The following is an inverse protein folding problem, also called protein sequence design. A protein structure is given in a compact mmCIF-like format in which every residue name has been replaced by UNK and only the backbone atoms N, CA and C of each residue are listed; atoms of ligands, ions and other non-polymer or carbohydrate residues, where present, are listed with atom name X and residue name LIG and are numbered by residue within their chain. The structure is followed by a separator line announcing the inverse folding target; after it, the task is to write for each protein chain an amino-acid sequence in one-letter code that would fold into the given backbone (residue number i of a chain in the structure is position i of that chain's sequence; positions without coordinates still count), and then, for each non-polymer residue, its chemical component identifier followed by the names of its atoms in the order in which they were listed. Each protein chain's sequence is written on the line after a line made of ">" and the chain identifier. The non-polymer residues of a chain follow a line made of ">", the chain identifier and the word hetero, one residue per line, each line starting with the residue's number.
data_IF_828380089445
#
_entry.id   IF_828380089445
#
_cell.length_a   1.000
_cell.length_b   1.000
_cell.length_c   1.000
_cell.angle_alpha   90.00
_cell.angle_beta   90.00
_cell.angle_gamma   90.00
#
_symmetry.space_group_name_H-M   'P 1'
#
loop_
_entity.id
_entity.type
_entity.pdbx_description
1 polymer ?
#
# COMPACT_ATOMS: atom_id res chain seq x y z
N UNK A 1 -10.01 34.80 21.31
CA UNK A 1 -10.49 34.38 19.74
C UNK A 1 -9.85 34.02 19.03
N UNK A 2 -9.45 32.52 18.82
CA UNK A 2 -8.27 31.68 18.22
C UNK A 2 -9.15 31.40 16.80
N UNK A 3 -8.51 31.84 15.83
CA UNK A 3 -9.61 32.02 14.65
C UNK A 3 -9.45 30.56 14.00
N UNK A 4 -10.85 30.35 14.25
CA UNK A 4 -11.29 28.57 13.66
C UNK A 4 -10.41 28.55 12.59
N UNK A 5 -9.65 27.14 12.19
CA UNK A 5 -8.74 26.88 10.68
C UNK A 5 -9.81 26.50 10.11
N UNK A 6 -9.62 26.73 8.54
CA UNK A 6 -10.14 26.04 7.37
C UNK A 6 -10.65 24.49 7.36
N UNK A 7 -10.05 23.96 8.32
CA UNK A 7 -10.16 22.68 8.49
C UNK A 7 -10.96 22.12 9.82
N UNK A 8 -11.56 22.46 9.72
CA UNK A 8 -12.62 22.26 11.67
C UNK A 8 -14.12 21.83 11.01
N UNK A 9 -13.97 21.41 10.11
CA UNK A 9 -15.59 20.47 9.34
C UNK A 9 -16.97 20.56 10.64
N UNK A 10 -17.75 20.98 10.51
CA UNK A 10 -18.83 20.53 11.67
C UNK A 10 -19.80 19.37 11.30
N UNK A 11 -20.13 18.53 12.37
CA UNK A 11 -20.75 17.80 11.93
C UNK A 11 -21.81 18.06 11.09
N UNK A 12 -22.75 18.81 10.76
CA UNK A 12 -23.40 18.91 9.75
C UNK A 12 -23.07 19.24 8.39
N UNK A 13 -21.91 19.44 8.14
CA UNK A 13 -21.19 19.56 6.98
C UNK A 13 -20.63 18.04 6.60
N UNK A 14 -20.23 17.12 7.62
CA UNK A 14 -20.11 15.54 7.14
C UNK A 14 -21.91 14.98 6.62
N UNK A 15 -22.76 15.25 7.41
CA UNK A 15 -24.09 14.72 7.12
C UNK A 15 -24.50 15.20 5.35
N UNK A 16 -24.21 16.17 4.77
CA UNK A 16 -24.28 16.89 3.56
C UNK A 16 -23.19 16.38 2.85
N UNK A 17 -22.27 16.47 2.67
CA UNK A 17 -21.05 15.68 2.14
C UNK A 17 -21.08 14.34 1.93
N UNK A 18 -21.34 13.22 2.85
CA UNK A 18 -20.94 11.90 3.41
C UNK A 18 -22.20 11.27 2.87
N UNK A 19 -22.44 10.41 1.73
CA UNK A 19 -23.25 8.95 1.60
C UNK A 19 -23.10 8.21 3.04
N UNK A 20 -24.51 7.50 3.59
CA UNK A 20 -24.35 6.47 4.49
C UNK A 20 -23.24 5.11 4.15
N UNK A 21 -23.91 4.69 2.19
CA UNK A 21 -23.22 4.03 1.86
C UNK A 21 -22.17 4.01 1.56
N UNK A 22 -21.22 4.79 1.58
CA UNK A 22 -19.99 4.75 1.40
C UNK A 22 -19.28 4.86 2.75
N UNK A 23 -19.96 4.72 3.90
CA UNK A 23 -19.62 4.49 5.20
C UNK A 23 -19.50 3.36 5.46
N UNK A 24 -20.56 2.38 5.31
CA UNK A 24 -21.01 1.23 5.32
C UNK A 24 -19.75 0.42 4.14
N UNK A 25 -19.40 0.87 3.29
CA UNK A 25 -18.78 0.50 2.04
C UNK A 25 -17.06 0.35 2.92
N UNK A 26 -16.58 1.42 3.65
CA UNK A 26 -15.58 1.80 4.40
C UNK A 26 -15.49 1.16 5.64
N UNK A 27 -17.00 1.06 6.03
CA UNK A 27 -16.49 -0.44 6.99
C UNK A 27 -16.61 -2.01 6.79
N UNK A 28 -16.81 -1.96 5.28
CA UNK A 28 -16.12 -3.45 5.29
C UNK A 28 -17.65 -4.20 4.66
N UNK A 29 -18.53 -3.48 4.34
CA UNK A 29 -20.09 -4.18 3.92
C UNK A 29 -20.11 -3.82 2.33
N UNK A 30 -20.78 -5.03 2.01
CA UNK A 30 -21.04 -5.14 0.25
C UNK A 30 -22.55 -4.67 -0.31
N UNK A 31 -22.97 -3.98 -1.24
CA UNK A 31 -24.42 -4.32 -1.63
C UNK A 31 -24.97 -5.84 -1.85
N UNK A 32 -25.36 -6.20 -1.20
CA UNK A 32 -26.46 -7.56 -1.46
C UNK A 32 -27.72 -7.29 -2.56
N UNK A 33 -27.25 -7.87 -3.65
CA UNK A 33 -27.69 -7.31 -4.60
C UNK A 33 -28.90 -8.29 -4.83
N UNK A 34 -28.97 -9.15 -3.92
CA UNK A 34 -30.23 -10.65 -4.38
C UNK A 34 -31.60 -9.82 -3.64
N UNK A 35 -31.19 -8.80 -2.85
CA UNK A 35 -32.37 -8.19 -1.83
C UNK A 35 -33.30 -7.22 -2.79
N UNK A 36 -32.84 -6.70 -4.09
CA UNK A 36 -33.27 -5.56 -5.24
C UNK A 36 -32.75 -4.15 -4.68
N UNK A 37 -33.52 -3.30 -5.25
CA UNK A 37 -32.94 -1.73 -5.50
C UNK A 37 -34.19 -0.95 -4.58
N UNK A 38 -35.02 -1.22 -4.37
CA UNK A 38 -36.02 -0.81 -3.41
C UNK A 38 -35.72 -0.34 -1.91
N UNK A 39 -35.21 -1.23 -0.99
CA UNK A 39 -34.32 -0.85 -0.13
C UNK A 39 -32.08 -1.60 -0.31
N UNK A 40 -31.67 -0.50 -0.58
CA UNK A 40 -30.38 -0.97 -0.64
C UNK A 40 -29.58 -1.58 0.42
N UNK A 41 -29.45 -2.70 0.49
CA UNK A 41 -28.92 -3.30 1.66
C UNK A 41 -27.17 -3.80 1.25
N UNK A 42 -26.91 -4.22 2.71
CA UNK A 42 -25.60 -4.12 3.03
C UNK A 42 -24.63 -5.25 4.08
N UNK A 43 -24.25 -5.97 3.15
CA UNK A 43 -23.55 -7.11 3.71
C UNK A 43 -22.13 -7.44 4.44
N UNK A 44 -21.57 -8.02 5.25
CA UNK A 44 -20.36 -8.10 5.18
C UNK A 44 -20.48 -9.70 5.07
N UNK A 45 -19.11 -10.25 4.72
CA UNK A 45 -18.08 -10.91 4.34
C UNK A 45 -17.46 -11.50 5.59
N UNK A 46 -16.91 -12.50 5.72
CA UNK A 46 -16.25 -13.41 6.25
C UNK A 46 -14.98 -13.38 5.62
N UNK A 47 -13.40 -13.51 6.03
CA UNK A 47 -12.53 -14.17 5.51
C UNK A 47 -12.57 -15.26 4.49
N UNK A 48 -12.72 -15.80 4.72
CA UNK A 48 -13.32 -17.03 3.73
C UNK A 48 -14.29 -16.92 2.72
N UNK A 49 -15.25 -15.46 2.58
CA UNK A 49 -15.70 -14.79 1.19
C UNK A 49 -17.24 -15.59 1.36
N UNK A 50 -17.14 -16.19 2.49
CA UNK A 50 -18.90 -16.28 3.20
C UNK A 50 -19.55 -15.51 3.61
N UNK A 51 -20.94 -14.87 3.74
CA UNK A 51 -21.92 -13.75 3.90
C UNK A 51 -21.82 -14.20 5.41
N UNK A 52 -21.64 -13.12 6.40
CA UNK A 52 -22.10 -13.34 7.83
C UNK A 52 -23.55 -12.98 8.20
N UNK A 53 -23.80 -14.25 8.90
CA UNK A 53 -25.38 -14.17 9.14
C UNK A 53 -25.77 -12.96 9.82
N UNK A 54 -26.70 -12.67 10.16
CA UNK A 54 -27.55 -11.10 10.49
C UNK A 54 -26.41 -10.41 10.54
N UNK A 55 -25.54 -9.90 10.20
CA UNK A 55 -24.63 -8.76 10.16
C UNK A 55 -25.21 -7.92 8.61
N UNK A 56 -26.26 -7.84 8.73
CA UNK A 56 -27.45 -6.84 7.73
C UNK A 56 -27.38 -5.21 7.84
N UNK A 57 -27.13 -4.36 6.92
CA UNK A 57 -28.09 -3.06 7.35
C UNK A 57 -28.38 -3.03 5.64
N UNK A 58 -29.50 -2.26 6.25
CA UNK A 58 -30.75 -1.46 5.29
C UNK A 58 -30.77 -0.26 4.80
N UNK A 59 -30.64 0.52 4.08
CA UNK A 59 -30.28 1.86 3.33
C UNK A 59 -32.20 2.58 3.56
N UNK A 60 -32.35 3.61 3.86
CA UNK A 60 -33.35 4.38 3.83
C UNK A 60 -33.24 5.06 2.50
N UNK A 61 -34.98 4.99 1.98
CA UNK A 61 -35.47 5.58 0.66
C UNK A 61 -34.70 7.15 0.14
N UNK A 62 -34.07 7.62 1.40
CA UNK A 62 -33.57 8.92 1.42
C UNK A 62 -31.90 8.73 1.04
N UNK A 63 -31.76 7.82 1.23
CA UNK A 63 -30.02 7.52 1.19
C UNK A 63 -29.28 8.05 2.16
N UNK A 64 -29.85 8.71 3.30
CA UNK A 64 -29.08 9.26 4.63
C UNK A 64 -28.96 8.62 5.56
N UNK A 65 -29.47 7.29 5.86
CA UNK A 65 -29.91 6.96 7.03
C UNK A 65 -30.12 5.16 6.31
N UNK A 66 -30.17 4.64 7.59
CA UNK A 66 -29.42 2.75 7.26
C UNK A 66 -30.00 2.19 8.92
N UNK A 67 -30.89 1.20 9.33
CA UNK A 67 -30.79 0.72 9.98
C UNK A 67 -30.87 -0.99 9.90
N UNK A 68 -30.38 -1.48 10.88
CA UNK A 68 -30.23 -3.65 11.32
C UNK A 68 -31.22 -4.37 11.68
N UNK A 69 -31.62 -4.62 10.84
CA UNK A 69 -33.00 -5.98 11.21
C UNK A 69 -32.45 -6.75 12.17
N UNK A 70 -33.42 -6.77 13.09
CA UNK A 70 -34.90 -6.99 13.51
C UNK A 70 -35.42 -5.69 13.80
N UNK A 71 -34.60 -5.06 14.48
CA UNK A 71 -34.78 -3.17 14.90
C UNK A 71 -34.80 -2.45 14.01
N UNK A 72 -35.91 -1.52 13.45
CA UNK A 72 -36.25 -0.53 12.81
C UNK A 72 -36.08 1.03 13.45
N UNK A 73 -34.16 0.87 14.28
CA UNK A 73 -33.73 1.66 14.52
C UNK A 73 -33.17 2.46 13.90
N UNK A 74 -33.01 4.07 13.30
CA UNK A 74 -32.71 4.71 11.95
C UNK A 74 -31.60 5.07 12.90
N UNK A 75 -30.18 5.43 12.04
CA UNK A 75 -28.65 5.38 11.75
C UNK A 75 -28.75 6.26 10.77
N UNK A 76 -28.20 7.85 11.58
CA UNK A 76 -27.53 8.85 10.80
C UNK A 76 -26.38 8.41 10.71
N UNK A 77 -25.20 9.09 10.03
CA UNK A 77 -23.87 8.73 9.34
C UNK A 77 -22.79 8.67 11.36
N UNK A 78 -23.28 9.63 11.62
CA UNK A 78 -22.66 10.17 13.09
C UNK A 78 -22.84 8.98 14.23
N UNK A 79 -24.42 8.78 14.42
CA UNK A 79 -24.90 7.98 15.08
C UNK A 79 -24.62 6.19 14.98
N UNK A 80 -24.37 6.30 13.92
CA UNK A 80 -23.84 5.05 13.23
C UNK A 80 -22.43 4.44 13.51
N UNK A 81 -21.27 5.58 13.67
CA UNK A 81 -19.88 5.73 14.23
C UNK A 81 -20.18 5.10 15.66
N UNK A 82 -20.40 5.74 16.20
CA UNK A 82 -20.42 6.35 17.77
C UNK A 82 -20.97 4.70 18.24
N UNK A 83 -22.73 4.53 17.24
CA UNK A 83 -23.01 3.27 18.47
C UNK A 83 -22.14 1.83 18.25
N UNK A 84 -21.84 2.07 16.73
CA UNK A 84 -20.38 0.70 16.15
C UNK A 84 -19.52 1.07 16.18
N UNK A 85 -18.65 1.27 17.05
CA UNK A 85 -17.24 1.83 17.11
C UNK A 85 -16.54 1.25 16.25
N UNK A 86 -16.35 0.03 16.59
CA UNK A 86 -15.89 -1.43 15.78
C UNK A 86 -15.49 -2.11 14.66
N UNK A 87 -16.70 -1.19 14.28
CA UNK A 87 -16.69 -1.54 12.64
C UNK A 87 -15.82 -1.42 11.41
N UNK A 88 -15.28 0.02 11.88
CA UNK A 88 -13.87 1.41 11.29
C UNK A 88 -12.68 0.69 11.89
N UNK A 89 -11.96 0.48 10.80
CA UNK A 89 -10.25 0.58 11.04
C UNK A 89 -9.63 1.75 11.99
N UNK A 90 -10.28 2.91 12.24
CA UNK A 90 -9.78 3.75 12.52
C UNK A 90 -10.29 3.73 14.23
N UNK A 91 -11.05 3.32 14.60
CA UNK A 91 -11.37 2.81 16.17
C UNK A 91 -10.55 2.56 16.92
N UNK A 92 -9.03 1.48 16.49
CA UNK A 92 -7.87 1.26 17.21
C UNK A 92 -7.15 2.70 17.86
N UNK A 93 -6.86 3.56 17.13
CA UNK A 93 -6.71 5.06 17.01
C UNK A 93 -7.13 6.01 17.99
N UNK A 94 -8.79 5.25 18.15
CA UNK A 94 -9.07 6.73 18.93
C UNK A 94 -10.14 6.05 20.08
N UNK A 95 -10.13 6.63 21.29
CA UNK A 95 -10.71 6.63 23.08
C UNK A 95 -11.94 7.17 22.62
N UNK A 96 -12.02 8.39 22.19
CA UNK A 96 -12.87 9.13 22.01
C UNK A 96 -14.05 8.96 20.59
N UNK A 97 -15.59 8.85 20.89
CA UNK A 97 -16.52 8.20 19.85
C UNK A 97 -16.79 9.65 18.84
N UNK A 98 -16.51 11.36 19.12
CA UNK A 98 -16.37 12.28 18.65
C UNK A 98 -15.22 12.30 17.83
N UNK A 99 -14.07 11.93 18.32
CA UNK A 99 -12.97 11.92 17.52
C UNK A 99 -13.02 10.76 16.52
N UNK A 100 -13.45 9.52 16.91
CA UNK A 100 -13.79 8.39 15.66
C UNK A 100 -14.55 8.79 14.24
N UNK A 101 -15.69 9.78 14.71
CA UNK A 101 -16.41 10.07 13.94
C UNK A 101 -15.79 11.28 13.05
N UNK A 102 -14.98 12.29 13.41
CA UNK A 102 -14.11 13.15 12.64
C UNK A 102 -13.03 11.96 12.15
N UNK A 103 -11.90 11.45 12.43
CA UNK A 103 -11.15 10.62 11.58
C UNK A 103 -11.99 9.77 10.56
N UNK A 104 -12.78 8.79 10.85
CA UNK A 104 -13.60 7.98 9.72
C UNK A 104 -13.94 9.04 8.61
N UNK A 105 -15.04 10.43 8.75
CA UNK A 105 -15.03 11.28 8.26
C UNK A 105 -14.22 12.07 7.16
N UNK A 106 -13.55 12.24 7.77
CA UNK A 106 -12.26 13.27 7.20
C UNK A 106 -11.27 11.81 6.19
N UNK A 107 -11.04 10.45 6.33
CA UNK A 107 -10.86 9.92 6.01
C UNK A 107 -11.52 9.49 4.26
N UNK A 108 -13.08 9.26 4.69
CA UNK A 108 -14.20 9.33 3.39
C UNK A 108 -14.00 10.40 2.47
N UNK A 109 -13.89 11.63 3.21
CA UNK A 109 -13.34 12.62 2.19
C UNK A 109 -12.34 13.30 1.89
N UNK A 110 -11.15 12.30 1.74
CA UNK A 110 -9.74 12.38 1.69
C UNK A 110 -9.23 13.69 2.03
N UNK A 111 -9.53 14.18 2.97
CA UNK A 111 -9.06 15.51 3.72
C UNK A 111 -8.03 14.85 4.27
N UNK A 112 -6.74 15.35 4.12
CA UNK A 112 -4.88 15.51 4.48
C UNK A 112 -5.16 15.84 5.46
N UNK A 113 -5.10 14.35 6.18
CA UNK A 113 -4.88 14.78 8.36
C UNK A 113 -3.24 15.38 8.50
N UNK A 114 -3.55 16.75 8.38
CA UNK A 114 -2.42 17.45 8.95
C UNK A 114 -1.10 16.60 9.90
N UNK A 115 -2.01 15.65 10.82
CA UNK A 115 -1.18 14.96 11.87
C UNK A 115 -0.99 13.27 11.11
N UNK A 116 -1.24 12.77 9.71
CA UNK A 116 -0.25 12.11 9.27
C UNK A 116 0.91 12.66 8.99
N UNK A 117 1.76 12.61 10.60
CA UNK A 117 2.99 12.18 10.59
C UNK A 117 3.59 11.41 9.11
N UNK A 118 4.19 12.67 8.14
CA UNK A 118 4.89 11.86 6.84
C UNK A 118 5.15 10.57 7.36
N UNK A 119 4.27 9.76 6.18
CA UNK A 119 4.84 7.97 6.02
C UNK A 119 5.91 8.26 5.77
N UNK A 120 6.70 7.96 6.98
CA UNK A 120 8.55 7.37 7.30
C UNK A 120 8.46 6.22 6.92
N UNK A 121 8.28 6.04 5.38
CA UNK A 121 8.43 4.70 4.75
C UNK A 121 9.96 4.75 5.38
N UNK A 122 9.95 3.54 6.37
CA UNK A 122 11.23 3.46 6.93
C UNK A 122 12.75 4.26 6.25
N UNK A 123 12.90 5.34 5.88
CA UNK A 123 13.86 5.67 5.92
C UNK A 123 15.08 4.71 6.63
N UNK A 124 14.84 3.42 5.73
CA UNK A 124 16.39 2.75 5.53
C UNK A 124 17.36 3.98 4.76
N UNK A 125 17.89 4.59 5.94
CA UNK A 125 19.35 5.68 5.19
C UNK A 125 19.75 4.61 4.49
N UNK A 126 19.76 4.74 3.02
CA UNK A 126 20.34 3.72 2.16
C UNK A 126 21.52 4.12 1.81
N UNK A 127 22.57 3.26 2.97
CA UNK A 127 24.35 3.36 3.02
C UNK A 127 24.53 3.85 1.58
N UNK A 128 25.29 4.78 1.31
CA UNK A 128 25.51 4.85 0.05
C UNK A 128 26.55 4.13 -0.41
N UNK A 129 26.19 4.24 -2.11
CA UNK A 129 26.79 3.09 -2.95
C UNK A 129 28.19 3.33 -3.35
N UNK A 130 28.72 2.50 -2.52
CA UNK A 130 30.56 2.32 -2.68
C UNK A 130 30.85 0.81 -3.33
N UNK A 131 31.65 1.31 -4.59
CA UNK A 131 31.44 0.36 -5.29
C UNK A 131 33.32 -0.41 -4.69
N UNK A 132 34.21 -0.41 -3.64
CA UNK A 132 34.91 -0.64 -3.13
C UNK A 132 34.39 -1.89 -2.46
N UNK A 133 33.23 -2.23 -1.77
CA UNK A 133 32.75 -3.00 -1.11
C UNK A 133 32.07 -4.49 -2.17
N UNK A 134 32.69 -4.16 -3.14
CA UNK A 134 32.59 -5.27 -4.42
C UNK A 134 33.65 -5.83 -4.87
N UNK A 135 33.63 -7.31 -4.95
CA UNK A 135 34.81 -8.05 -6.28
C UNK A 135 34.08 -7.60 -7.66
N UNK A 136 34.87 -7.11 -8.38
CA UNK A 136 34.55 -7.05 -10.06
C UNK A 136 35.31 -7.55 -10.68
N UNK A 137 34.58 -8.71 -11.26
CA UNK A 137 34.96 -9.32 -12.21
C UNK A 137 34.79 -9.19 -13.81
N UNK A 138 35.50 -8.71 -14.67
CA UNK A 138 35.22 -8.30 -15.86
C UNK A 138 35.03 -9.14 -17.17
N UNK A 139 34.18 -9.60 -18.34
CA UNK A 139 34.09 -10.89 -18.48
C UNK A 139 35.20 -10.64 -20.00
N UNK A 140 35.26 -11.29 -20.22
CA UNK A 140 36.45 -11.28 -21.41
C UNK A 140 36.00 -13.09 -22.45
N UNK A 141 35.26 -12.37 -23.07
CA UNK A 141 34.98 -12.86 -24.33
C UNK A 141 35.88 -13.98 -24.84
N UNK A 142 36.78 -14.14 -24.84
CA UNK A 142 38.36 -15.24 -25.20
C UNK A 142 39.31 -15.65 -24.58
N UNK A 143 38.25 -16.01 -23.10
CA UNK A 143 39.49 -16.48 -21.92
C UNK A 143 37.79 -17.68 -21.43
N UNK A 144 38.73 -18.23 -21.41
CA UNK A 144 38.09 -19.25 -21.05
C UNK A 144 37.04 -19.34 -19.68
N UNK A 145 38.37 -19.48 -18.40
CA UNK A 145 37.99 -18.91 -17.28
C UNK A 145 37.27 -18.19 -17.05
N UNK A 146 37.20 -17.16 -17.42
CA UNK A 146 35.94 -15.80 -17.93
C UNK A 146 34.65 -16.11 -17.80
N UNK A 147 34.60 -16.90 -19.04
CA UNK A 147 33.59 -17.61 -19.91
C UNK A 147 33.01 -18.62 -18.69
N UNK A 148 33.95 -19.36 -18.51
CA UNK A 148 32.87 -20.73 -17.20
C UNK A 148 32.57 -20.15 -16.15
N UNK A 149 33.14 -18.82 -15.43
CA UNK A 149 32.48 -18.14 -14.70
C UNK A 149 31.14 -17.56 -14.77
N UNK A 150 30.86 -16.93 -15.93
CA UNK A 150 29.33 -16.17 -16.18
C UNK A 150 28.53 -17.18 -16.76
N UNK A 151 28.89 -18.48 -17.40
CA UNK A 151 27.86 -19.50 -17.70
C UNK A 151 26.94 -19.68 -16.74
N UNK A 152 26.79 -19.63 -15.52
CA UNK A 152 25.54 -19.74 -14.56
C UNK A 152 24.61 -18.94 -14.89
N UNK A 153 24.89 -17.23 -15.18
CA UNK A 153 24.10 -16.29 -15.18
C UNK A 153 23.81 -15.99 -16.37
N UNK A 154 24.35 -16.69 -17.64
CA UNK A 154 23.77 -16.45 -19.07
C UNK A 154 22.78 -17.44 -19.37
N UNK A 155 22.93 -18.34 -18.78
CA UNK A 155 22.56 -19.40 -19.21
C UNK A 155 20.69 -19.42 -18.15
N UNK A 156 21.01 -19.06 -16.99
CA UNK A 156 19.57 -19.05 -16.22
C UNK A 156 18.44 -17.72 -16.90
N UNK A 157 19.54 -16.58 -17.47
CA UNK A 157 18.66 -15.31 -18.17
C UNK A 157 18.65 -15.76 -19.71
N UNK A 158 19.08 -16.80 -20.22
CA UNK A 158 18.52 -16.53 -21.87
C UNK A 158 19.53 -15.97 -22.45
N UNK A 159 20.38 -15.71 -22.10
CA UNK A 159 21.99 -14.89 -22.69
C UNK A 159 22.37 -15.49 -23.44
N UNK A 160 22.03 -15.35 -25.16
CA UNK A 160 22.87 -15.92 -26.49
C UNK A 160 24.44 -15.30 -26.64
N UNK A 161 24.97 -16.20 -27.25
CA UNK A 161 26.44 -16.74 -27.26
C UNK A 161 26.82 -14.70 -28.43
N UNK A 162 25.47 -14.26 -29.38
CA UNK A 162 25.83 -13.63 -29.67
C UNK A 162 25.78 -12.36 -29.02
N UNK A 163 24.99 -12.11 -28.35
CA UNK A 163 24.86 -10.86 -27.43
C UNK A 163 25.89 -11.28 -26.13
N UNK A 164 26.32 -12.47 -25.61
CA UNK A 164 27.49 -12.08 -25.06
C UNK A 164 28.61 -11.43 -25.31
N UNK A 165 28.52 -11.84 -26.66
CA UNK A 165 30.23 -11.15 -27.71
C UNK A 165 29.62 -9.31 -27.81
N UNK A 166 28.80 -9.40 -28.06
CA UNK A 166 28.50 -7.43 -28.79
C UNK A 166 28.13 -6.61 -27.19
N UNK A 167 28.03 -7.63 -25.73
CA UNK A 167 27.76 -6.37 -24.89
C UNK A 167 29.13 -7.04 -24.00
N UNK A 168 29.89 -7.50 -24.91
CA UNK A 168 31.04 -7.94 -23.60
C UNK A 168 32.14 -6.93 -22.86
N UNK A 169 31.90 -6.02 -23.44
CA UNK A 169 32.79 -4.76 -22.74
C UNK A 169 31.72 -4.40 -21.59
N UNK A 170 30.48 -4.71 -21.43
CA UNK A 170 29.37 -4.02 -20.15
C UNK A 170 29.11 -5.25 -19.44
N UNK A 171 29.54 -6.60 -19.76
CA UNK A 171 29.15 -7.56 -18.41
C UNK A 171 30.17 -7.65 -16.96
N UNK A 172 29.76 -7.31 -16.13
CA UNK A 172 30.67 -7.69 -15.12
C UNK A 172 29.99 -8.19 -13.88
N UNK A 173 30.65 -9.64 -13.34
CA UNK A 173 30.40 -9.90 -11.92
C UNK A 173 30.56 -9.29 -10.92
N UNK A 174 29.82 -8.75 -9.98
CA UNK A 174 30.34 -8.28 -8.81
C UNK A 174 29.57 -8.69 -8.00
N UNK A 175 30.57 -9.20 -6.81
CA UNK A 175 30.48 -9.76 -5.39
C UNK A 175 30.43 -9.13 -4.43
N UNK A 176 29.98 -9.13 -3.45
CA UNK A 176 29.76 -8.95 -2.27
C UNK A 176 29.64 -9.90 -1.22
N UNK A 177 30.12 -9.41 -0.26
CA UNK A 177 30.39 -10.31 1.00
C UNK A 177 29.01 -9.66 2.20
N UNK A 178 28.60 -10.31 2.60
CA UNK A 178 27.84 -9.99 3.85
C UNK A 178 28.07 -10.33 5.51
N UNK A 179 28.16 -9.02 5.50
CA UNK A 179 28.57 -8.51 7.07
C UNK A 179 28.51 -9.41 8.19
N UNK A 180 27.08 -10.15 8.13
CA UNK A 180 26.65 -10.82 9.28
C UNK A 180 26.81 -12.46 9.35
N UNK A 181 27.51 -13.19 8.03
CA UNK A 181 27.32 -14.18 8.27
C UNK A 181 28.71 -15.12 7.03
N UNK A 182 29.20 -14.49 6.55
CA UNK A 182 30.37 -14.48 5.48
C UNK A 182 29.94 -15.18 4.22
N UNK A 183 28.70 -15.30 4.18
CA UNK A 183 27.91 -15.30 2.93
C UNK A 183 28.11 -14.43 2.08
N UNK A 184 28.53 -15.16 0.64
CA UNK A 184 29.06 -14.20 -0.58
C UNK A 184 27.83 -14.11 -1.29
N UNK A 185 27.73 -13.28 -2.36
CA UNK A 185 26.36 -12.69 -2.89
C UNK A 185 26.69 -12.29 -4.68
N UNK A 186 27.14 -12.61 -5.05
CA UNK A 186 27.32 -12.78 -7.02
C UNK A 186 26.51 -12.42 -7.44
N UNK A 187 25.95 -11.28 -8.68
CA UNK A 187 25.33 -10.79 -9.26
C UNK A 187 25.83 -10.70 -10.46
N UNK A 188 25.09 -10.65 -11.47
CA UNK A 188 25.79 -10.52 -13.19
C UNK A 188 25.30 -9.14 -13.20
N UNK A 189 26.10 -7.93 -13.32
CA UNK A 189 25.56 -6.64 -12.81
C UNK A 189 25.89 -5.60 -14.25
N UNK A 190 25.94 -4.57 -14.31
CA UNK A 190 26.03 -3.50 -16.01
C UNK A 190 26.86 -2.16 -15.07
N UNK A 191 27.75 -1.97 -14.88
CA UNK A 191 28.31 -0.82 -14.88
C UNK A 191 27.87 0.64 -15.53
N UNK A 192 26.92 1.87 -14.53
CA UNK A 192 26.92 3.26 -14.76
C UNK A 192 27.82 3.74 -14.89
N UNK A 193 28.20 4.11 -16.20
CA UNK A 193 29.38 5.36 -15.99
C UNK A 193 28.63 6.49 -16.12
N UNK A 194 29.39 7.71 -15.93
CA UNK A 194 29.02 9.05 -15.90
C UNK A 194 29.27 9.42 -17.21
N UNK A 195 28.61 10.12 -18.10
CA UNK A 195 29.01 10.46 -19.79
C UNK A 195 29.98 11.34 -19.84
N UNK A 196 30.96 11.25 -20.27
CA UNK A 196 32.82 11.61 -20.60
C UNK A 196 33.59 11.43 -19.23
N UNK A 197 33.30 10.24 -18.16
CA UNK A 197 34.22 9.77 -17.73
C UNK A 197 34.16 8.52 -17.44
N UNK A 198 35.16 7.84 -16.54
CA UNK A 198 34.97 6.31 -16.43
C UNK A 198 34.81 5.87 -14.74
N UNK A 199 33.97 6.72 -14.62
CA UNK A 199 33.98 6.77 -12.72
C UNK A 199 32.51 5.85 -12.98
N UNK A 200 32.24 5.06 -12.18
CA UNK A 200 31.13 4.18 -11.72
C UNK A 200 30.63 4.46 -10.83
N UNK A 201 29.19 4.95 -11.17
CA UNK A 201 27.89 5.69 -10.09
C UNK A 201 26.69 4.29 -9.53
N UNK A 202 27.11 3.11 -10.63
CA UNK A 202 25.89 2.56 -9.97
C UNK A 202 26.02 0.99 -10.52
#
# INVERSE_FOLDING_TARGET
>A
MKPMSDNDLTYQDYLDRINIQDVLVHAGYTLNRRDGLRYPSYVRHDSNGRRIHGDKFIVTNHGTSCFRPPEQKTYNLISLIKTFPSMFPEHVRCTNPDHLVNEVCRTLLNVPNEHRGVIVGFQKEAKPFNLNEYSIHAFRKYDFDSIKKFYPFFVTRGINLDTQKAFSAHFILATKEAQAEGKTYTNLSFPLYVPGNDNVVG
#
